data_IF_045366381978
#
_entry.id   IF_045366381978
#
_cell.length_a   1.000
_cell.length_b   1.000
_cell.length_c   1.000
_cell.angle_alpha   90.00
_cell.angle_beta   90.00
_cell.angle_gamma   90.00
#
_symmetry.space_group_name_H-M   'P 1'
#
loop_
_entity.id
_entity.type
_entity.pdbx_description
1 polymer ?
#
# COMPACT_ATOMS: atom_id res chain seq x y z
N UNK A 1 -12.36 -22.60 21.10
CA UNK A 1 -11.32 -22.08 21.97
C UNK A 1 -10.39 -22.12 20.72
N UNK A 2 -9.33 -21.46 21.04
CA UNK A 2 -8.20 -21.71 19.80
C UNK A 2 -6.76 -21.64 20.45
N UNK A 3 -6.03 -22.91 20.37
CA UNK A 3 -4.55 -22.61 21.08
C UNK A 3 -3.77 -23.02 19.81
N UNK A 4 -2.31 -22.17 19.83
CA UNK A 4 -1.61 -22.60 18.78
C UNK A 4 -0.18 -24.03 19.11
N UNK A 5 0.36 -24.86 18.50
CA UNK A 5 0.94 -25.60 19.17
C UNK A 5 1.44 -26.42 18.15
N UNK A 6 3.11 -26.51 18.20
CA UNK A 6 4.51 -26.70 16.87
C UNK A 6 3.85 -27.33 16.32
N UNK A 7 3.96 -27.52 14.85
CA UNK A 7 3.82 -28.21 13.72
C UNK A 7 5.02 -29.03 13.37
N UNK A 8 5.68 -30.34 13.70
CA UNK A 8 7.28 -30.50 13.25
C UNK A 8 7.15 -30.52 11.44
N UNK A 9 8.01 -30.33 10.76
CA UNK A 9 8.22 -30.73 9.50
C UNK A 9 7.88 -32.00 8.92
N UNK A 10 6.76 -31.83 8.07
CA UNK A 10 6.25 -33.62 7.83
C UNK A 10 5.13 -32.90 6.76
N UNK A 11 3.88 -34.01 6.39
CA UNK A 11 3.04 -33.77 5.47
C UNK A 11 2.13 -32.08 5.44
N UNK A 12 2.26 -32.03 6.90
CA UNK A 12 1.66 -30.36 6.48
C UNK A 12 2.23 -29.13 6.36
N UNK A 13 3.73 -29.29 6.72
CA UNK A 13 4.48 -28.17 6.87
C UNK A 13 5.82 -28.83 6.41
N UNK A 14 6.51 -28.33 5.00
CA UNK A 14 7.54 -29.20 4.71
C UNK A 14 8.78 -28.13 5.56
N UNK A 15 8.67 -27.04 5.90
CA UNK A 15 9.71 -26.59 6.71
C UNK A 15 9.38 -26.19 7.85
N UNK A 16 8.57 -27.11 8.53
CA UNK A 16 7.47 -26.99 9.98
C UNK A 16 7.39 -25.73 9.87
N UNK A 17 6.50 -25.65 11.16
CA UNK A 17 5.38 -24.83 11.37
C UNK A 17 4.39 -24.42 12.37
N UNK A 18 3.50 -23.67 12.63
CA UNK A 18 2.78 -23.15 14.06
C UNK A 18 1.24 -24.53 13.48
N UNK A 19 0.99 -24.97 13.82
CA UNK A 19 -0.77 -25.52 13.88
C UNK A 19 -1.82 -24.72 14.83
N UNK A 20 -2.72 -24.65 14.39
CA UNK A 20 -3.79 -23.66 15.06
C UNK A 20 -5.18 -24.68 15.43
N UNK A 21 -4.82 -25.11 16.49
CA UNK A 21 -6.05 -25.84 16.98
C UNK A 21 -7.41 -25.22 17.19
N UNK A 22 -8.38 -25.49 17.24
CA UNK A 22 -10.09 -25.21 17.36
C UNK A 22 -10.81 -26.17 17.84
N UNK A 23 -11.36 -26.10 18.85
CA UNK A 23 -12.50 -26.48 19.49
C UNK A 23 -13.48 -25.75 20.46
N UNK A 24 -14.37 -26.93 20.94
CA UNK A 24 -15.45 -26.62 21.81
C UNK A 24 -15.09 -26.97 23.49
N UNK A 25 -14.83 -25.71 24.39
CA UNK A 25 -14.72 -26.39 25.96
C UNK A 25 -15.91 -27.02 26.83
N UNK A 26 -15.89 -28.32 26.42
CA UNK A 26 -17.10 -29.10 26.82
C UNK A 26 -17.03 -29.36 28.44
N UNK A 27 -15.61 -29.38 29.32
CA UNK A 27 -15.58 -29.77 30.79
C UNK A 27 -15.62 -27.83 31.10
N UNK A 28 -15.68 -27.09 30.56
CA UNK A 28 -15.75 -25.50 31.25
C UNK A 28 -14.40 -25.35 32.21
N UNK A 29 -13.39 -25.55 31.96
CA UNK A 29 -12.01 -25.73 32.60
C UNK A 29 -11.85 -24.40 32.38
N UNK A 30 -12.03 -23.63 31.04
CA UNK A 30 -11.10 -22.93 30.69
C UNK A 30 -10.03 -22.61 29.33
N UNK A 31 -9.55 -24.15 28.91
CA UNK A 31 -8.34 -24.57 28.20
C UNK A 31 -8.77 -25.43 27.59
N UNK A 32 -8.45 -25.53 26.60
CA UNK A 32 -8.81 -26.35 24.91
C UNK A 32 -8.16 -27.77 25.02
N UNK A 33 -8.61 -29.01 25.57
CA UNK A 33 -8.01 -29.78 26.14
C UNK A 33 -7.95 -31.16 24.43
N UNK A 34 -6.72 -31.61 24.92
CA UNK A 34 -6.64 -32.43 23.68
C UNK A 34 -7.99 -33.44 23.30
N UNK A 35 -8.73 -34.21 23.90
CA UNK A 35 -10.26 -34.53 23.54
C UNK A 35 -10.99 -33.05 22.93
N UNK A 36 -11.07 -32.34 23.13
CA UNK A 36 -12.07 -30.96 22.55
C UNK A 36 -12.09 -30.31 21.23
N UNK A 37 -10.53 -31.17 20.56
CA UNK A 37 -9.76 -30.34 19.53
C UNK A 37 -10.86 -30.71 18.55
N UNK A 38 -11.07 -29.98 17.83
CA UNK A 38 -11.53 -30.79 16.05
C UNK A 38 -10.72 -30.59 15.52
N UNK A 39 -10.42 -31.78 14.57
CA UNK A 39 -9.32 -32.04 13.95
C UNK A 39 -9.99 -31.53 12.28
N UNK A 40 -10.78 -31.42 12.06
CA UNK A 40 -11.13 -31.26 11.24
C UNK A 40 -11.17 -29.33 10.64
N UNK A 41 -11.02 -28.33 11.94
CA UNK A 41 -10.87 -27.27 11.89
C UNK A 41 -9.72 -26.35 11.90
N UNK A 42 -8.22 -27.66 12.16
CA UNK A 42 -6.87 -27.38 13.03
C UNK A 42 -6.69 -26.89 10.98
N UNK A 43 -5.46 -26.00 11.13
CA UNK A 43 -4.88 -25.22 10.15
C UNK A 43 -3.27 -24.91 10.47
N UNK A 44 -2.90 -24.80 9.55
CA UNK A 44 -0.98 -25.00 9.89
C UNK A 44 -0.53 -23.54 8.62
N UNK A 45 0.38 -23.11 9.73
CA UNK A 45 1.03 -21.87 9.29
C UNK A 45 2.66 -22.48 8.80
N UNK A 46 3.30 -22.28 7.60
CA UNK A 46 4.77 -22.87 7.16
C UNK A 46 5.62 -21.76 6.91
N UNK A 47 7.29 -21.90 7.13
CA UNK A 47 8.27 -21.31 7.10
C UNK A 47 8.76 -20.97 5.72
N UNK A 48 9.73 -20.07 5.46
CA UNK A 48 10.46 -19.93 4.35
C UNK A 48 11.55 -20.30 3.65
N UNK A 49 11.87 -20.43 2.47
CA UNK A 49 13.57 -20.93 2.12
C UNK A 49 14.23 -19.50 2.27
N UNK A 50 15.32 -19.54 2.76
CA UNK A 50 16.74 -18.62 2.60
C UNK A 50 17.84 -18.02 2.01
N UNK A 51 18.27 -16.86 1.77
CA UNK A 51 19.05 -16.20 0.87
C UNK A 51 19.79 -16.11 1.04
N UNK A 52 21.13 -15.37 -0.23
CA UNK A 52 22.73 -15.90 -0.25
C UNK A 52 22.97 -14.23 0.32
N UNK A 53 24.01 -14.04 1.05
CA UNK A 53 24.65 -12.85 1.56
C UNK A 53 25.62 -11.86 0.98
N UNK A 54 25.45 -10.94 0.46
CA UNK A 54 26.92 -9.97 -0.03
C UNK A 54 27.93 -9.23 0.90
N UNK A 55 28.96 -8.48 0.14
CA UNK A 55 30.01 -8.59 0.97
C UNK A 55 30.12 -7.45 1.05
N UNK A 56 31.16 -6.14 2.02
CA UNK A 56 31.39 -5.08 2.76
C UNK A 56 32.52 -3.88 1.90
N UNK A 57 32.28 -2.90 2.17
CA UNK A 57 32.89 -1.91 1.43
C UNK A 57 33.68 -0.99 2.51
N UNK A 58 34.94 -0.70 2.86
CA UNK A 58 35.49 0.45 3.54
C UNK A 58 35.25 2.00 3.55
N UNK A 59 34.99 2.50 4.40
CA UNK A 59 35.16 4.24 4.78
C UNK A 59 36.85 5.03 4.86
N UNK A 60 36.79 6.26 4.40
CA UNK A 60 37.81 6.79 4.05
C UNK A 60 37.54 8.86 4.61
N UNK A 61 38.40 9.49 5.34
CA UNK A 61 38.01 10.64 6.27
C UNK A 61 38.41 11.62 5.25
N UNK A 62 37.26 12.83 5.88
CA UNK A 62 36.98 14.21 6.21
C UNK A 62 37.84 14.88 5.83
N UNK A 63 37.07 16.51 5.63
CA UNK A 63 37.91 17.66 5.43
C UNK A 63 36.86 18.94 5.91
N UNK A 64 37.09 19.78 7.18
CA UNK A 64 35.41 20.83 7.77
C UNK A 64 35.84 22.31 7.37
N UNK A 65 34.66 22.63 6.82
CA UNK A 65 34.88 24.46 7.37
C UNK A 65 33.61 24.93 7.10
N UNK A 66 33.39 25.81 8.30
CA UNK A 66 32.21 26.88 9.09
C UNK A 66 30.91 26.81 9.03
N UNK A 67 30.27 27.32 10.19
CA UNK A 67 29.07 27.34 11.22
C UNK A 67 28.05 28.07 10.42
N UNK A 68 26.64 27.49 10.61
CA UNK A 68 25.50 28.93 10.19
C UNK A 68 24.22 28.69 11.74
N UNK A 69 23.93 29.29 11.98
CA UNK A 69 23.38 29.61 13.26
C UNK A 69 22.16 28.66 13.36
N UNK A 70 21.07 28.50 15.07
CA UNK A 70 21.10 27.21 15.26
C UNK A 70 19.35 26.94 14.87
N UNK A 71 19.41 25.93 13.38
CA UNK A 71 17.99 25.21 13.04
C UNK A 71 17.58 24.77 14.17
N UNK A 72 15.97 24.80 14.49
CA UNK A 72 15.45 23.94 15.31
C UNK A 72 15.78 22.52 15.25
N UNK A 73 15.95 22.08 16.42
CA UNK A 73 16.21 20.07 16.51
C UNK A 73 15.32 19.43 15.47
N UNK A 74 16.33 18.89 14.57
CA UNK A 74 15.57 18.11 13.84
C UNK A 74 15.19 17.25 14.69
N UNK A 75 13.94 16.15 14.35
CA UNK A 75 13.38 15.21 15.03
C UNK A 75 14.33 13.79 15.22
N UNK A 76 14.26 13.00 16.36
CA UNK A 76 14.85 12.11 16.26
C UNK A 76 14.71 10.72 15.34
N UNK A 77 14.94 10.11 14.82
CA UNK A 77 15.07 8.78 13.75
C UNK A 77 14.93 7.76 14.30
N UNK A 78 14.03 7.30 14.28
CA UNK A 78 14.18 5.80 14.32
C UNK A 78 14.87 4.52 14.08
N UNK A 79 15.54 3.65 14.42
CA UNK A 79 16.45 2.79 13.26
C UNK A 79 16.42 1.72 14.11
N UNK A 80 16.36 0.85 13.08
CA UNK A 80 15.95 -0.86 13.57
C UNK A 80 16.92 -1.88 12.69
N UNK A 81 18.47 -2.47 13.73
CA UNK A 81 19.30 -2.89 13.06
C UNK A 81 19.30 -4.70 13.51
N UNK A 82 19.58 -5.49 12.64
CA UNK A 82 19.76 -7.23 12.94
C UNK A 82 21.33 -7.43 13.25
N UNK A 83 21.85 -8.34 14.12
CA UNK A 83 22.93 -8.49 14.34
C UNK A 83 22.60 -9.95 14.15
N UNK A 84 23.63 -10.72 14.07
CA UNK A 84 23.80 -12.09 14.43
C UNK A 84 23.70 -12.44 16.19
N UNK A 85 22.94 -12.97 17.01
CA UNK A 85 23.28 -13.50 17.83
C UNK A 85 24.01 -14.97 18.00
N UNK A 86 25.23 -15.35 18.95
CA UNK A 86 26.29 -16.38 18.84
C UNK A 86 25.46 -16.93 19.40
N UNK A 87 26.06 -18.80 19.45
CA UNK A 87 25.67 -19.76 20.53
C UNK A 87 25.70 -19.21 22.26
N UNK A 88 24.91 -19.48 23.00
CA UNK A 88 24.72 -18.90 24.22
C UNK A 88 23.79 -18.79 24.96
N UNK A 89 23.32 -17.99 26.00
CA UNK A 89 22.41 -17.88 27.14
C UNK A 89 21.06 -17.57 26.48
N UNK A 90 21.00 -16.39 25.27
CA UNK A 90 20.24 -16.03 24.80
C UNK A 90 19.68 -17.23 23.61
N UNK A 91 20.36 -17.32 23.17
CA UNK A 91 19.94 -18.57 22.14
C UNK A 91 21.15 -20.00 22.42
N UNK A 92 20.61 -21.06 22.15
CA UNK A 92 21.77 -22.28 22.22
C UNK A 92 22.82 -22.38 21.51
N UNK A 93 21.72 -22.51 19.88
CA UNK A 93 22.42 -22.78 18.75
C UNK A 93 23.00 -21.59 18.12
N UNK A 94 22.56 -20.53 18.14
CA UNK A 94 22.68 -18.98 17.38
C UNK A 94 21.15 -18.94 17.02
N UNK A 95 21.64 -17.24 16.42
CA UNK A 95 20.70 -16.88 15.83
C UNK A 95 20.44 -15.59 15.60
N UNK A 96 19.76 -14.45 15.62
CA UNK A 96 19.89 -13.33 15.51
C UNK A 96 19.10 -12.07 16.39
N UNK A 97 19.73 -11.15 16.75
CA UNK A 97 19.12 -10.35 17.92
C UNK A 97 18.63 -9.06 16.62
N UNK A 98 17.29 -8.77 17.17
CA UNK A 98 17.11 -7.17 16.30
C UNK A 98 16.80 -6.50 17.77
N UNK A 99 17.69 -4.97 17.08
CA UNK A 99 18.30 -3.77 18.04
C UNK A 99 17.43 -2.93 17.24
N UNK A 100 16.83 -2.09 18.65
CA UNK A 100 15.48 -0.78 18.00
C UNK A 100 16.74 0.31 18.59
N UNK A 101 16.47 1.31 18.30
CA UNK A 101 16.59 2.72 19.51
C UNK A 101 16.85 4.29 18.65
N UNK A 102 16.88 4.47 19.05
CA UNK A 102 16.81 6.27 18.39
C UNK A 102 18.31 7.23 18.00
N UNK A 103 18.27 7.19 16.80
CA UNK A 103 19.75 7.50 16.27
C UNK A 103 19.69 9.50 16.57
N UNK A 104 20.29 9.10 17.80
CA UNK A 104 20.70 10.29 18.42
C UNK A 104 21.71 11.23 17.61
N UNK A 105 22.65 10.71 16.90
CA UNK A 105 23.56 11.71 16.20
C UNK A 105 23.04 11.50 14.68
N UNK A 106 21.87 10.73 14.34
CA UNK A 106 21.58 11.38 12.85
C UNK A 106 22.19 11.12 11.98
N UNK A 107 22.57 9.59 11.84
CA UNK A 107 23.52 8.93 10.55
C UNK A 107 22.86 7.77 9.97
N UNK A 108 21.77 7.27 10.07
CA UNK A 108 21.05 6.38 9.91
C UNK A 108 21.41 5.29 10.27
N UNK A 109 22.32 5.14 11.42
CA UNK A 109 22.76 4.01 11.48
C UNK A 109 22.51 3.88 13.10
N UNK A 110 21.86 2.37 13.64
CA UNK A 110 22.00 1.94 15.08
C UNK A 110 23.34 1.66 15.75
N UNK A 111 23.83 2.81 16.39
CA UNK A 111 24.85 2.62 17.18
C UNK A 111 24.70 2.11 18.53
N UNK A 112 25.69 1.33 18.77
CA UNK A 112 26.22 0.57 19.90
C UNK A 112 25.36 1.63 21.51
N UNK A 113 25.42 2.81 21.17
CA UNK A 113 25.09 4.01 22.81
C UNK A 113 23.51 4.08 22.58
N UNK A 114 23.44 3.56 20.94
CA UNK A 114 21.74 4.13 21.15
C UNK A 114 20.51 3.25 21.12
N UNK A 115 21.17 1.69 21.36
CA UNK A 115 20.13 0.71 21.35
C UNK A 115 19.75 0.43 22.71
N UNK A 116 18.31 0.94 22.66
CA UNK A 116 17.57 0.45 23.31
C UNK A 116 17.31 -1.36 24.12
N UNK A 117 17.89 -1.58 24.81
CA UNK A 117 18.07 -2.62 25.54
C UNK A 117 16.56 -3.06 25.61
N UNK A 118 16.01 -2.90 26.44
CA UNK A 118 14.34 -3.15 26.20
C UNK A 118 13.67 -3.40 25.31
N UNK A 119 13.67 -3.36 24.11
CA UNK A 119 13.28 -3.41 23.26
C UNK A 119 13.69 -4.15 22.04
N UNK A 120 15.20 -4.93 22.58
CA UNK A 120 15.62 -5.77 21.77
C UNK A 120 14.90 -7.14 21.61
N UNK A 121 15.00 -7.95 20.57
CA UNK A 121 14.47 -8.98 20.93
C UNK A 121 15.39 -10.40 20.01
N UNK A 122 15.07 -11.50 20.64
CA UNK A 122 16.39 -12.50 20.03
C UNK A 122 15.62 -13.70 19.47
N UNK A 123 15.87 -13.79 17.90
CA UNK A 123 15.68 -15.06 16.98
C UNK A 123 16.32 -16.28 17.19
N UNK A 124 16.33 -17.38 17.74
CA UNK A 124 16.92 -18.18 17.76
C UNK A 124 16.86 -19.10 16.40
N UNK A 125 17.87 -19.68 16.43
CA UNK A 125 18.07 -21.32 15.10
C UNK A 125 17.38 -22.71 15.74
N UNK A 126 17.27 -23.22 14.95
CA UNK A 126 16.53 -24.60 15.32
C UNK A 126 18.13 -25.71 14.93
N UNK A 127 18.27 -26.97 15.75
CA UNK A 127 18.91 -27.76 16.27
C UNK A 127 18.81 -29.07 14.66
N UNK A 128 20.04 -29.37 14.36
CA UNK A 128 19.80 -30.07 13.14
C UNK A 128 19.00 -31.42 13.24
N UNK A 129 17.85 -31.66 12.33
CA UNK A 129 17.79 -33.33 12.74
C UNK A 129 18.30 -34.33 11.90
N UNK A 130 17.74 -35.62 12.30
CA UNK A 130 18.55 -36.79 12.37
C UNK A 130 18.16 -36.84 11.06
N UNK A 131 19.01 -37.93 10.30
CA UNK A 131 19.14 -38.46 8.88
C UNK A 131 18.09 -39.98 8.46
N UNK A 132 17.44 -39.30 7.33
CA UNK A 132 16.01 -40.10 6.93
C UNK A 132 16.36 -41.70 6.59
N UNK A 133 16.03 -43.13 7.37
CA UNK A 133 16.23 -44.21 6.84
C UNK A 133 15.81 -44.57 5.47
N UNK A 134 16.30 -45.72 5.14
CA UNK A 134 16.01 -46.10 3.41
C UNK A 134 14.03 -46.68 3.55
N UNK A 135 13.86 -46.57 2.43
CA UNK A 135 12.79 -46.99 2.27
C UNK A 135 12.56 -48.91 1.65
N UNK A 136 11.30 -49.30 2.16
CA UNK A 136 11.02 -50.96 1.94
C UNK A 136 10.83 -51.44 0.58
N UNK A 137 11.04 -52.70 0.22
CA UNK A 137 10.87 -53.34 -1.01
C UNK A 137 9.75 -53.68 -1.31
N UNK A 138 9.20 -53.85 -2.71
CA UNK A 138 7.91 -54.20 -3.04
C UNK A 138 7.44 -55.63 -2.71
N UNK A 139 6.89 -55.73 -2.98
CA UNK A 139 6.02 -57.14 -2.58
C UNK A 139 5.83 -57.90 -4.08
N UNK A 140 6.69 -58.88 -3.87
CA UNK A 140 7.07 -59.92 -4.84
C UNK A 140 5.05 -60.67 -5.64
N UNK A 141 5.69 -60.56 -6.54
CA UNK A 141 4.21 -60.63 -7.83
C UNK A 141 4.87 -62.30 -7.79
N UNK A 142 2.80 -63.13 -8.12
CA UNK A 142 3.22 -64.29 -8.27
C UNK A 142 3.63 -65.21 -9.16
N UNK A 143 4.13 -66.52 -8.38
CA UNK A 143 5.04 -66.98 -9.92
C UNK A 143 4.32 -67.62 -11.24
N UNK A 144 4.54 -67.59 -12.14
CA UNK A 144 4.62 -68.42 -13.91
C UNK A 144 4.94 -69.51 -13.91
N UNK A 145 4.06 -70.25 -14.11
CA UNK A 145 4.21 -71.96 -14.95
C UNK A 145 5.84 -71.98 -15.68
N UNK A 146 6.68 -72.53 -15.68
CA UNK A 146 8.33 -72.54 -15.84
C UNK A 146 8.18 -73.31 -17.48
N UNK A 147 8.61 -72.93 -18.29
CA UNK A 147 8.88 -73.07 -19.44
C UNK A 147 10.82 -72.86 -19.83
N UNK A 148 11.21 -73.31 -20.14
CA UNK A 148 12.77 -72.97 -20.24
C UNK A 148 13.77 -72.67 -21.26
N UNK A 149 13.97 -71.33 -21.35
CA UNK A 149 15.08 -71.27 -22.36
C UNK A 149 16.01 -69.77 -22.52
N UNK A 150 17.37 -69.97 -22.89
CA UNK A 150 18.19 -69.04 -23.11
C UNK A 150 18.19 -67.32 -22.82
N UNK A 151 19.58 -66.98 -23.27
CA UNK A 151 20.07 -66.09 -22.20
C UNK A 151 19.25 -64.66 -22.45
N UNK A 152 18.56 -63.96 -22.10
CA UNK A 152 17.67 -62.53 -21.79
C UNK A 152 18.54 -61.25 -21.88
N UNK A 153 18.13 -60.72 -23.36
CA UNK A 153 19.22 -59.63 -23.41
C UNK A 153 19.26 -58.40 -22.08
N UNK A 154 20.26 -57.55 -22.16
CA UNK A 154 20.14 -55.95 -20.94
C UNK A 154 19.01 -55.80 -20.66
N UNK A 155 18.24 -55.54 -19.76
CA UNK A 155 17.18 -54.46 -19.87
C UNK A 155 17.48 -53.10 -19.89
N UNK A 156 16.20 -52.27 -20.90
CA UNK A 156 16.48 -51.35 -21.13
C UNK A 156 16.27 -50.39 -20.14
N UNK A 157 16.74 -49.26 -20.03
CA UNK A 157 16.72 -48.22 -19.14
C UNK A 157 15.99 -47.23 -18.57
N UNK A 158 15.08 -47.67 -17.47
CA UNK A 158 13.81 -46.94 -16.90
C UNK A 158 14.28 -45.28 -17.63
N UNK A 159 12.39 -45.04 -18.61
CA UNK A 159 12.35 -43.74 -19.00
C UNK A 159 12.36 -42.61 -17.72
N UNK A 160 12.85 -41.55 -18.08
CA UNK A 160 13.04 -41.10 -17.05
C UNK A 160 11.47 -40.31 -16.23
N UNK A 161 11.43 -39.94 -15.06
CA UNK A 161 10.24 -39.18 -14.69
C UNK A 161 9.87 -37.94 -15.52
N UNK A 162 8.51 -37.60 -16.38
CA UNK A 162 8.19 -36.54 -16.41
C UNK A 162 8.47 -35.12 -15.55
N UNK A 163 8.77 -34.32 -15.89
CA UNK A 163 8.72 -32.82 -15.17
C UNK A 163 7.21 -32.71 -14.20
N UNK A 164 7.78 -32.19 -12.93
CA UNK A 164 6.46 -31.87 -12.10
C UNK A 164 6.01 -30.76 -13.00
N UNK A 165 4.55 -30.28 -13.40
CA UNK A 165 3.73 -29.32 -13.31
C UNK A 165 4.47 -27.98 -12.41
N UNK A 166 4.19 -27.33 -13.37
CA UNK A 166 4.20 -25.74 -12.42
C UNK A 166 3.01 -25.73 -11.67
N UNK A 167 3.67 -25.29 -10.04
CA UNK A 167 2.60 -24.77 -9.02
C UNK A 167 1.55 -23.28 -9.80
N UNK A 168 0.50 -23.55 -9.36
CA UNK A 168 -0.20 -22.94 -9.99
C UNK A 168 -0.05 -21.10 -9.46
N UNK A 169 -0.26 -20.23 -10.27
CA UNK A 169 0.04 -18.74 -10.31
C UNK A 169 -0.80 -18.33 -8.97
N UNK A 170 -0.48 -17.67 -8.12
CA UNK A 170 -1.09 -16.62 -7.03
C UNK A 170 -1.84 -15.53 -8.02
N UNK A 171 -3.14 -15.41 -8.31
CA UNK A 171 -4.01 -14.50 -9.40
C UNK A 171 -4.01 -13.13 -9.03
N UNK A 172 -2.67 -12.72 -7.87
CA UNK A 172 -2.93 -11.07 -7.59
C UNK A 172 -3.11 -10.33 -9.27
N UNK A 173 -2.49 -11.49 -10.12
CA UNK A 173 -2.26 -10.29 -11.33
C UNK A 173 -3.75 -10.73 -12.36
N UNK A 174 -4.55 -11.01 -12.00
CA UNK A 174 -5.37 -12.00 -12.80
C UNK A 174 -5.23 -12.99 -13.69
N UNK A 175 -5.95 -13.36 -14.62
CA UNK A 175 -6.07 -14.61 -15.52
C UNK A 175 -5.54 -14.00 -17.22
N UNK A 176 -6.16 -13.09 -17.40
CA UNK A 176 -5.98 -12.15 -18.25
C UNK A 176 -7.19 -12.53 -19.87
N UNK A 177 -8.36 -12.84 -18.53
CA UNK A 177 -9.36 -13.37 -19.30
C UNK A 177 -10.19 -12.18 -19.99
N UNK A 178 -10.07 -10.98 -19.63
CA UNK A 178 -10.38 -9.93 -19.95
C UNK A 178 -9.57 -9.14 -21.82
N UNK A 179 -8.54 -10.32 -22.37
CA UNK A 179 -7.81 -9.75 -23.28
C UNK A 179 -7.33 -9.04 -23.38
N UNK A 180 -6.69 -7.56 -24.70
CA UNK A 180 -6.04 -6.29 -24.68
C UNK A 180 -6.93 -5.51 -23.94
N UNK A 181 -6.56 -4.74 -23.28
CA UNK A 181 -7.04 -3.35 -23.51
C UNK A 181 -6.65 -2.56 -24.03
N UNK A 182 -7.17 -1.50 -24.79
CA UNK A 182 -6.65 -0.35 -25.67
C UNK A 182 -7.32 0.58 -25.44
N UNK A 183 -6.98 1.94 -25.17
CA UNK A 183 -8.02 3.01 -25.21
C UNK A 183 -6.77 3.93 -26.43
N UNK A 184 -7.47 4.21 -27.43
CA UNK A 184 -6.80 4.63 -29.00
C UNK A 184 -6.70 6.12 -28.57
N UNK A 185 -5.46 6.93 -29.40
CA UNK A 185 -5.37 8.21 -29.19
C UNK A 185 -6.69 9.10 -29.62
N UNK A 186 -7.31 10.25 -29.32
CA UNK A 186 -8.35 10.89 -29.34
C UNK A 186 -9.56 10.29 -28.39
N UNK A 187 -9.56 9.17 -28.24
CA UNK A 187 -10.64 8.22 -27.48
C UNK A 187 -10.83 8.16 -26.29
N UNK A 188 -12.16 8.74 -25.23
CA UNK A 188 -12.42 8.71 -23.85
C UNK A 188 -13.17 6.95 -23.51
N UNK A 189 -12.78 6.18 -22.81
CA UNK A 189 -13.25 5.08 -22.30
C UNK A 189 -13.62 5.57 -20.74
N UNK A 190 -14.83 5.94 -20.73
CA UNK A 190 -15.14 6.53 -19.08
C UNK A 190 -15.96 5.45 -18.46
N UNK A 191 -15.04 4.45 -17.82
CA UNK A 191 -15.39 3.46 -16.71
C UNK A 191 -16.23 3.87 -15.95
N UNK A 192 -16.88 5.20 -15.46
CA UNK A 192 -17.85 5.75 -14.19
C UNK A 192 -19.37 5.47 -15.05
N UNK A 193 -18.74 5.49 -16.18
CA UNK A 193 -20.56 5.82 -17.01
C UNK A 193 -21.32 4.05 -17.64
N UNK A 194 -22.20 4.26 -16.86
CA UNK A 194 -23.04 2.52 -17.66
C UNK A 194 -22.51 2.34 -18.95
N UNK A 195 -22.58 3.55 -19.88
CA UNK A 195 -22.18 3.48 -21.38
C UNK A 195 -20.53 3.01 -21.82
N UNK A 196 -19.83 3.67 -21.03
CA UNK A 196 -18.23 3.16 -20.83
C UNK A 196 -18.22 1.75 -20.43
N UNK A 197 -18.52 1.56 -19.22
CA UNK A 197 -18.56 0.46 -18.79
C UNK A 197 -19.29 -0.89 -19.94
N UNK A 198 -19.85 -0.84 -20.15
CA UNK A 198 -20.51 -2.11 -20.59
C UNK A 198 -19.95 -2.07 -22.34
N UNK A 199 -18.79 -1.00 -22.98
CA UNK A 199 -18.01 -1.47 -23.76
C UNK A 199 -16.93 -2.62 -23.60
N UNK A 200 -16.85 -3.31 -22.14
CA UNK A 200 -16.01 -3.77 -21.88
C UNK A 200 -16.59 -5.15 -21.97
N UNK A 201 -18.10 -5.80 -22.58
CA UNK A 201 -18.38 -6.56 -22.86
C UNK A 201 -17.97 -8.33 -22.33
N UNK A 202 -18.32 -8.12 -21.19
CA UNK A 202 -17.89 -9.30 -20.20
C UNK A 202 -16.21 -9.63 -19.88
N UNK A 203 -15.57 -8.25 -19.81
CA UNK A 203 -13.91 -7.91 -19.62
C UNK A 203 -14.28 -6.89 -18.40
N UNK A 204 -15.15 -7.28 -17.53
CA UNK A 204 -15.80 -6.24 -16.05
C UNK A 204 -14.67 -6.70 -15.20
N UNK A 205 -13.83 -7.79 -14.92
CA UNK A 205 -13.15 -8.26 -13.76
C UNK A 205 -11.82 -7.54 -14.07
N UNK A 206 -11.38 -6.79 -14.92
CA UNK A 206 -10.97 -5.97 -15.22
C UNK A 206 -9.09 -6.83 -15.11
N UNK A 207 -8.89 -7.55 -15.83
CA UNK A 207 -8.12 -8.82 -15.55
C UNK A 207 -7.79 -8.94 -17.25
N UNK A 208 -6.23 -7.99 -17.56
CA UNK A 208 -6.18 -7.90 -19.08
C UNK A 208 -4.89 -8.86 -19.36
N UNK A 209 -4.72 -9.04 -20.98
CA UNK A 209 -3.10 -9.41 -21.29
C UNK A 209 -1.98 -8.45 -21.10
N UNK A 210 -2.59 -7.40 -21.63
CA UNK A 210 -1.95 -5.72 -21.75
C UNK A 210 -2.79 -4.99 -21.07
N UNK A 211 -2.40 -3.75 -21.24
CA UNK A 211 -3.17 -2.70 -21.03
C UNK A 211 -2.44 -1.84 -21.20
N UNK A 212 -3.18 -0.94 -22.64
CA UNK A 212 -2.42 0.55 -23.64
C UNK A 212 -3.82 2.00 -23.39
N UNK A 213 -3.10 2.56 -22.67
CA UNK A 213 -3.58 3.84 -22.73
C UNK A 213 -3.08 4.92 -23.72
N UNK A 214 -3.80 5.40 -24.77
CA UNK A 214 -3.10 6.68 -25.13
C UNK A 214 -4.17 7.18 -25.40
N UNK A 215 -5.48 6.99 -25.31
CA UNK A 215 -6.18 8.43 -25.12
C UNK A 215 -6.29 8.34 -23.82
N UNK A 216 -7.70 8.87 -23.23
CA UNK A 216 -7.95 9.19 -22.17
C UNK A 216 -8.98 7.79 -21.16
N UNK A 217 -8.57 7.43 -19.86
CA UNK A 217 -9.16 6.35 -19.02
C UNK A 217 -9.74 6.96 -18.12
N UNK A 218 -11.10 7.11 -17.93
CA UNK A 218 -11.90 7.62 -16.88
C UNK A 218 -12.18 6.11 -15.85
N UNK A 219 -11.79 6.08 -14.68
CA UNK A 219 -11.55 5.20 -13.83
C UNK A 219 -12.76 5.31 -12.71
N UNK A 220 -13.74 4.78 -11.65
CA UNK A 220 -13.92 4.89 -10.46
C UNK A 220 -13.44 4.42 -9.48
N UNK A 221 -13.20 5.33 -8.44
CA UNK A 221 -12.37 4.87 -7.25
C UNK A 221 -12.50 3.81 -7.03
N UNK A 222 -11.18 3.58 -6.76
CA UNK A 222 -11.54 1.76 -5.99
C UNK A 222 -11.29 1.01 -6.98
N UNK A 223 -10.64 1.36 -8.44
CA UNK A 223 -10.50 0.65 -9.64
C UNK A 223 -9.43 -0.02 -9.34
N UNK A 224 -9.02 -1.19 -9.50
CA UNK A 224 -8.37 -2.48 -9.81
C UNK A 224 -8.02 -2.97 -10.89
N UNK A 225 -6.88 -2.28 -11.91
CA UNK A 225 -6.53 -2.67 -13.19
C UNK A 225 -5.31 -4.07 -12.86
N UNK A 226 -5.50 -4.89 -13.34
CA UNK A 226 -4.86 -5.87 -13.46
C UNK A 226 -3.60 -6.90 -15.07
N UNK A 227 -3.48 -6.98 -14.88
CA UNK A 227 -2.33 -7.53 -16.55
C UNK A 227 -1.62 -8.55 -16.45
N UNK A 228 -1.81 -9.70 -17.15
CA UNK A 228 -0.44 -10.87 -16.84
C UNK A 228 0.53 -10.52 -17.94
N UNK A 229 0.59 -9.34 -18.68
CA UNK A 229 1.50 -8.35 -19.32
C UNK A 229 1.92 -7.31 -18.96
N UNK A 230 2.63 -6.54 -20.09
CA UNK A 230 2.63 -4.87 -19.61
C UNK A 230 1.52 -4.12 -19.46
N UNK A 231 1.80 -2.58 -18.70
CA UNK A 231 0.67 -1.79 -18.84
C UNK A 231 1.56 -0.24 -19.05
N UNK A 232 1.16 0.05 -20.21
CA UNK A 232 1.71 1.23 -21.15
C UNK A 232 0.60 2.84 -21.09
N UNK A 233 1.05 3.75 -20.50
CA UNK A 233 0.07 4.87 -20.04
C UNK A 233 0.84 5.60 -21.15
N UNK A 234 0.61 6.20 -22.30
CA UNK A 234 1.06 7.46 -23.22
C UNK A 234 -0.06 8.17 -23.10
N UNK A 235 -1.21 8.23 -22.49
CA UNK A 235 -2.17 9.32 -22.34
C UNK A 235 -2.39 9.73 -21.23
N UNK A 236 -3.44 9.59 -20.70
CA UNK A 236 -4.03 10.14 -19.52
C UNK A 236 -5.45 9.22 -18.80
N UNK A 237 -4.75 8.84 -17.58
CA UNK A 237 -5.80 8.10 -16.80
C UNK A 237 -6.34 8.98 -15.51
N UNK A 238 -7.80 9.39 -15.28
CA UNK A 238 -8.10 10.49 -14.53
C UNK A 238 -9.01 9.04 -13.41
N UNK A 239 -8.59 9.38 -12.37
CA UNK A 239 -9.49 8.32 -11.04
C UNK A 239 -10.18 9.21 -10.75
N UNK A 240 -11.68 9.02 -10.77
CA UNK A 240 -13.06 9.67 -10.42
C UNK A 240 -13.10 10.06 -8.85
N UNK A 241 -13.60 10.69 -8.17
CA UNK A 241 -13.59 11.10 -6.50
C UNK A 241 -14.17 9.64 -6.17
N UNK A 242 -13.22 10.05 -4.62
CA UNK A 242 -13.94 8.42 -4.20
C UNK A 242 -14.92 8.41 -3.06
N UNK A 243 -15.36 9.80 -2.47
CA UNK A 243 -16.04 10.35 -1.62
C UNK A 243 -17.06 11.66 -2.48
N UNK A 244 -18.34 11.22 -2.70
CA UNK A 244 -19.46 12.51 -3.02
C UNK A 244 -19.47 13.03 -2.51
N UNK A 245 -19.44 13.86 -1.53
CA UNK A 245 -20.65 14.81 -0.51
C UNK A 245 -21.44 15.55 -1.16
N UNK A 246 -22.74 14.93 -1.35
CA UNK A 246 -23.65 15.55 -2.04
C UNK A 246 -24.48 16.51 -1.54
N UNK A 247 -23.99 17.37 -0.34
CA UNK A 247 -24.54 18.35 0.44
C UNK A 247 -25.53 17.98 1.77
N UNK A 248 -25.52 17.21 2.21
CA UNK A 248 -25.78 16.88 3.12
C UNK A 248 -24.97 15.99 3.96
N UNK A 249 -24.71 16.24 5.47
CA UNK A 249 -24.32 15.67 6.55
C UNK A 249 -22.54 16.23 7.06
N UNK A 250 -22.28 15.60 7.74
CA UNK A 250 -20.26 15.79 8.39
C UNK A 250 -19.39 15.86 6.97
N UNK A 251 -18.34 15.88 6.62
CA UNK A 251 -17.38 15.28 6.38
C UNK A 251 -16.64 14.42 6.00
N UNK A 252 -16.83 13.24 4.97
CA UNK A 252 -16.02 11.84 5.05
C UNK A 252 -14.82 12.01 5.18
N UNK A 253 -14.16 11.12 5.92
CA UNK A 253 -12.62 11.21 6.04
C UNK A 253 -12.10 10.31 4.68
N UNK A 254 -12.55 9.53 4.32
CA UNK A 254 -12.32 9.04 3.21
C UNK A 254 -10.50 8.10 4.60
N UNK A 255 -9.24 7.84 3.37
CA UNK A 255 -8.37 6.93 4.36
C UNK A 255 -7.77 7.67 5.13
N UNK A 256 -8.05 8.59 5.91
CA UNK A 256 -7.10 9.67 6.74
C UNK A 256 -7.60 9.20 8.41
N UNK A 257 -7.01 9.97 9.47
CA UNK A 257 -7.08 9.62 10.93
C UNK A 257 -8.58 10.53 11.23
N UNK A 258 -8.59 11.22 11.05
CA UNK A 258 -10.02 12.03 10.64
C UNK A 258 -10.29 13.12 9.86
N UNK A 259 -12.15 12.77 9.30
CA UNK A 259 -12.58 13.91 8.96
C UNK A 259 -12.19 15.29 9.29
N UNK A 260 -12.74 16.18 7.95
CA UNK A 260 -12.19 17.80 7.95
C UNK A 260 -13.59 18.30 8.52
N UNK A 261 -13.30 19.60 10.24
CA UNK A 261 -14.25 20.17 10.54
C UNK A 261 -14.65 21.27 10.16
N UNK A 262 -15.78 22.60 11.10
CA UNK A 262 -15.50 23.83 11.01
C UNK A 262 -14.65 24.47 12.13
N UNK A 263 -13.27 24.91 11.91
CA UNK A 263 -12.59 24.99 10.91
C UNK A 263 -11.57 23.76 11.11
N UNK A 264 -11.83 22.90 11.88
CA UNK A 264 -10.98 22.03 11.98
C UNK A 264 -10.05 21.47 10.67
N UNK A 265 -8.85 21.21 10.12
CA UNK A 265 -8.73 19.92 8.97
C UNK A 265 -8.60 18.52 9.38
N UNK A 266 -9.16 17.92 8.18
CA UNK A 266 -8.55 16.65 8.73
C UNK A 266 -6.74 16.18 8.91
N UNK A 267 -6.99 15.41 9.46
CA UNK A 267 -5.65 14.50 9.69
C UNK A 267 -5.40 13.57 8.98
N UNK A 268 -4.23 13.43 7.93
CA UNK A 268 -3.44 12.37 7.43
C UNK A 268 -2.77 11.52 7.88
N UNK A 269 -2.84 10.07 7.78
CA UNK A 269 -1.98 9.26 8.07
C UNK A 269 -0.66 9.27 8.17
N UNK A 270 -0.24 8.29 8.89
CA UNK A 270 1.34 8.86 9.36
C UNK A 270 2.22 7.44 8.74
N UNK A 271 3.50 7.93 8.33
CA UNK A 271 4.02 7.50 7.18
C UNK A 271 3.84 5.93 7.24
N UNK A 272 3.81 5.18 8.30
CA UNK A 272 4.47 4.10 8.41
C UNK A 272 2.41 3.60 8.03
N UNK A 273 1.56 3.76 8.35
CA UNK A 273 0.37 3.54 7.76
C UNK A 273 -0.05 3.65 6.56
N UNK A 274 0.65 4.54 5.55
CA UNK A 274 0.74 4.88 3.93
C UNK A 274 1.29 4.01 3.60
N UNK A 275 2.12 3.75 3.82
CA UNK A 275 3.42 2.76 3.25
C UNK A 275 2.35 1.04 3.47
N UNK A 276 1.91 1.02 4.04
CA UNK A 276 0.65 -0.28 4.16
C UNK A 276 -0.41 -0.24 3.46
N UNK A 277 -0.72 0.90 2.85
CA UNK A 277 -2.25 1.05 2.03
C UNK A 277 -1.48 0.73 0.78
N UNK A 278 -1.88 -0.69 0.33
CA UNK A 278 -1.70 -1.44 -0.90
C UNK A 278 -2.77 -1.61 -1.51
N UNK A 279 -4.06 -2.04 -1.02
CA UNK A 279 -5.16 -1.90 -1.09
C UNK A 279 -6.28 -1.47 -0.89
N UNK A 280 -5.92 -0.02 -1.49
CA UNK A 280 -6.96 0.70 -1.12
C UNK A 280 -8.89 0.61 -1.36
N UNK A 281 -9.63 0.93 -0.75
CA UNK A 281 -10.78 0.61 -1.63
C UNK A 281 -11.55 1.53 -1.94
N UNK A 282 -12.89 1.52 -2.29
CA UNK A 282 -13.55 2.90 -3.27
C UNK A 282 -13.41 4.10 -2.19
N UNK A 283 -13.21 4.52 -0.99
CA UNK A 283 -12.80 5.42 -0.59
C UNK A 283 -11.30 5.52 -0.65
N UNK A 284 -11.31 7.24 -1.16
CA UNK A 284 -10.15 7.47 -1.77
C UNK A 284 -9.48 8.95 -0.68
N UNK A 285 -9.36 9.86 -0.80
CA UNK A 285 -9.06 11.20 -0.20
C UNK A 285 -10.01 11.16 0.70
N UNK A 286 -10.00 12.37 1.86
CA UNK A 286 -11.00 12.82 2.25
C UNK A 286 -11.66 13.75 1.88
N UNK A 287 -12.79 14.49 1.91
CA UNK A 287 -13.74 15.68 1.50
C UNK A 287 -13.11 16.65 2.48
N UNK A 288 -13.12 17.77 2.07
CA UNK A 288 -13.49 18.83 2.75
C UNK A 288 -14.80 19.01 3.17
N UNK A 289 -14.26 20.30 4.31
CA UNK A 289 -15.61 20.16 4.81
C UNK A 289 -16.60 21.39 4.87
N UNK A 290 -17.79 20.92 4.12
CA UNK A 290 -18.64 21.95 3.58
C UNK A 290 -19.03 22.74 4.95
N UNK A 291 -19.95 23.93 4.34
CA UNK A 291 -21.08 25.10 5.00
C UNK A 291 -21.47 25.18 4.55
N UNK A 292 -23.07 24.96 5.50
CA UNK A 292 -24.10 25.35 4.66
C UNK A 292 -24.58 26.40 3.76
N UNK A 293 -25.35 25.55 2.64
CA UNK A 293 -25.62 26.52 1.38
C UNK A 293 -23.99 26.51 0.52
N UNK A 294 -22.99 25.59 0.41
CA UNK A 294 -22.01 25.55 0.04
C UNK A 294 -21.41 24.39 -0.98
N UNK A 295 -21.42 23.79 -2.09
CA UNK A 295 -20.76 22.46 -2.51
C UNK A 295 -20.20 22.15 -1.92
N UNK A 296 -19.79 20.85 -1.05
CA UNK A 296 -18.47 20.52 -0.80
C UNK A 296 -17.51 20.15 -1.69
N UNK A 297 -16.31 19.80 -1.59
CA UNK A 297 -15.19 18.63 -2.47
C UNK A 297 -14.80 17.58 -2.16
N UNK A 298 -15.25 16.92 -2.94
CA UNK A 298 -14.96 15.13 -2.58
C UNK A 298 -13.16 15.03 -2.67
N UNK A 299 -13.00 13.79 -2.11
CA UNK A 299 -11.21 13.42 -2.16
C UNK A 299 -11.20 12.90 -3.11
N UNK A 300 -10.00 12.98 -3.55
CA UNK A 300 -9.52 12.13 -4.81
C UNK A 300 -9.84 10.70 -4.63
N UNK A 301 -9.82 9.95 -5.79
CA UNK A 301 -9.99 8.69 -6.15
C UNK A 301 -8.67 7.82 -5.52
N UNK A 302 -8.94 6.25 -5.55
CA UNK A 302 -7.95 5.09 -4.97
C UNK A 302 -8.08 4.52 -7.12
N UNK A 303 -6.56 3.78 -6.92
CA UNK A 303 -6.09 3.70 -8.27
C UNK A 303 -4.79 2.54 -7.86
N UNK A 304 -5.55 1.37 -8.48
CA UNK A 304 -4.29 -0.14 -8.05
C UNK A 304 -4.02 -0.64 -9.81
N UNK A 305 -2.75 -0.52 -9.85
CA UNK A 305 -2.37 -1.16 -11.53
C UNK A 305 -1.27 -2.54 -10.80
N UNK A 306 -1.58 -3.57 -11.21
CA UNK A 306 -1.03 -4.79 -11.53
C UNK A 306 -0.85 -5.05 -12.07
N UNK A 307 0.23 -5.43 -12.79
CA UNK A 307 1.13 -6.11 -13.80
C UNK A 307 2.03 -7.39 -13.31
N UNK A 308 1.83 -7.99 -14.11
CA UNK A 308 3.10 -9.63 -14.14
C UNK A 308 4.40 -8.99 -15.12
N UNK A 309 3.98 -7.80 -15.99
CA UNK A 309 4.99 -7.13 -16.82
C UNK A 309 5.68 -6.41 -16.25
N UNK A 310 6.06 -5.33 -17.01
CA UNK A 310 6.65 -3.64 -16.98
C UNK A 310 4.94 -2.89 -16.52
N UNK A 311 5.29 -1.90 -15.52
CA UNK A 311 4.50 -1.03 -16.13
C UNK A 311 5.19 0.62 -16.31
N UNK A 312 4.62 1.00 -17.14
CA UNK A 312 5.46 2.09 -18.13
C UNK A 312 4.39 3.53 -17.89
N UNK A 313 4.76 4.76 -17.75
CA UNK A 313 4.22 5.97 -17.58
C UNK A 313 4.99 6.99 -18.50
N UNK A 314 5.38 6.83 -19.65
CA UNK A 314 6.07 7.64 -20.44
C UNK A 314 5.84 8.87 -20.41
N UNK A 315 6.94 9.84 -20.51
CA UNK A 315 7.30 11.67 -20.86
C UNK A 315 5.34 12.08 -20.87
N UNK A 316 4.51 11.54 -22.06
CA UNK A 316 3.81 12.01 -22.30
C UNK A 316 2.47 11.00 -21.46
N UNK A 317 2.81 10.53 -20.67
CA UNK A 317 1.74 9.80 -19.76
C UNK A 317 1.62 10.67 -18.34
N UNK A 318 0.07 10.74 -18.09
CA UNK A 318 -0.37 11.18 -17.00
C UNK A 318 -1.38 10.09 -16.13
N UNK A 319 -1.32 10.03 -14.87
CA UNK A 319 -1.91 9.48 -13.87
C UNK A 319 -2.54 10.49 -12.84
N UNK A 320 -4.14 10.68 -13.10
CA UNK A 320 -4.41 11.88 -12.11
C UNK A 320 -5.79 11.82 -11.02
N UNK A 321 -5.21 11.54 -9.69
CA UNK A 321 -5.85 10.90 -8.94
C UNK A 321 -6.12 12.35 -7.59
N UNK A 322 -6.37 13.47 -7.82
CA UNK A 322 -6.26 14.84 -7.37
C UNK A 322 -7.72 14.74 -6.65
N UNK A 323 -7.80 16.12 -5.42
CA UNK A 323 -9.09 16.14 -4.60
C UNK A 323 -9.69 17.06 -5.66
N UNK A 324 -11.13 17.36 -5.70
CA UNK A 324 -11.43 18.62 -5.95
C UNK A 324 -11.38 19.77 -4.68
N UNK A 325 -11.39 20.90 -6.62
CA UNK A 325 -11.73 21.94 -4.95
C UNK A 325 -12.78 22.60 -4.25
N UNK A 326 -13.05 23.07 -3.44
CA UNK A 326 -13.62 23.35 -2.28
C UNK A 326 -14.87 24.61 -3.23
N UNK A 327 -15.91 24.19 -3.45
CA UNK A 327 -16.78 25.10 -4.01
C UNK A 327 -16.80 26.60 -3.94
N UNK A 328 -17.30 27.36 -4.73
CA UNK A 328 -16.91 28.51 -4.85
C UNK A 328 -17.89 29.00 -3.62
N UNK A 329 -17.69 30.65 -2.79
CA UNK A 329 -18.61 31.11 -2.06
C UNK A 329 -19.69 32.00 -3.18
N UNK A 330 -20.84 31.68 -2.60
CA UNK A 330 -21.77 32.33 -3.14
C UNK A 330 -22.65 33.25 -2.38
N UNK A 331 -23.10 34.58 -2.58
CA UNK A 331 -22.94 35.83 -2.10
C UNK A 331 -23.02 35.75 -0.43
N UNK A 332 -22.59 36.44 0.24
CA UNK A 332 -22.41 36.15 1.96
C UNK A 332 -22.29 34.60 2.32
N UNK A 333 -21.25 34.22 1.43
CA UNK A 333 -20.93 32.71 2.23
C UNK A 333 -19.92 32.47 2.40
N UNK A 334 -19.27 31.42 3.51
CA UNK A 334 -17.58 30.90 3.86
C UNK A 334 -17.47 30.19 2.85
N UNK A 335 -16.07 30.05 2.66
CA UNK A 335 -15.52 28.86 2.04
C UNK A 335 -15.33 27.35 2.03
N UNK A 336 -15.80 26.38 1.25
CA UNK A 336 -15.48 25.20 2.02
C UNK A 336 -14.03 24.88 1.45
N UNK A 337 -13.73 23.44 2.16
CA UNK A 337 -12.67 23.00 2.26
C UNK A 337 -12.22 22.21 1.12
N UNK A 338 -11.25 22.31 0.92
CA UNK A 338 -10.60 21.41 -0.97
C UNK A 338 -10.62 20.18 -0.42
N UNK A 339 -10.65 19.03 -1.37
CA UNK A 339 -10.49 17.88 -0.63
C UNK A 339 -9.30 17.33 -1.00
N UNK A 340 -9.06 16.18 -0.55
CA UNK A 340 -7.57 15.40 -0.16
C UNK A 340 -7.48 14.73 -1.58
N UNK A 341 -5.97 14.68 -2.24
CA UNK A 341 -5.73 14.18 -3.38
C UNK A 341 -5.83 12.60 -2.88
N UNK A 342 -6.24 11.76 -3.66
CA UNK A 342 -6.17 10.37 -3.90
C UNK A 342 -5.17 9.17 -3.34
N UNK A 343 -4.85 8.10 -4.28
CA UNK A 343 -4.11 6.86 -3.88
C UNK A 343 -3.80 6.20 -4.90
N UNK A 344 -2.77 6.15 -5.21
CA UNK A 344 -2.11 5.53 -6.35
C UNK A 344 -1.11 4.50 -6.14
N UNK A 345 -1.50 3.15 -6.56
CA UNK A 345 -0.41 2.12 -6.19
C UNK A 345 -0.28 1.40 -7.01
N UNK A 346 1.02 1.26 -7.62
CA UNK A 346 1.62 0.89 -9.13
C UNK A 346 2.36 -0.38 -8.55
N UNK A 347 2.09 -1.50 -8.99
CA UNK A 347 2.99 -2.93 -9.35
C UNK A 347 3.38 -3.32 -10.76
N UNK A 348 4.06 -3.12 -10.65
CA UNK A 348 5.06 -3.94 -12.26
C UNK A 348 6.16 -5.27 -11.27
N UNK A 349 5.44 -6.30 -11.64
CA UNK A 349 6.38 -7.53 -11.34
C UNK A 349 8.05 -7.19 -11.71
N UNK A 350 8.22 -6.99 -12.93
CA UNK A 350 9.82 -6.84 -13.62
C UNK A 350 10.52 -5.57 -13.12
N UNK A 351 9.45 -4.40 -13.43
CA UNK A 351 9.55 -2.91 -13.44
C UNK A 351 8.81 -1.97 -12.98
N UNK A 352 9.00 -0.84 -12.63
CA UNK A 352 8.03 0.48 -12.81
C UNK A 352 8.67 1.39 -13.03
N UNK A 353 8.59 2.25 -14.49
CA UNK A 353 9.18 3.94 -14.95
C UNK A 353 7.66 4.73 -14.55
N UNK A 354 8.42 5.78 -14.58
CA UNK A 354 7.78 7.46 -14.79
C UNK A 354 8.61 8.09 -15.39
N UNK A 355 7.82 8.61 -16.25
CA UNK A 355 8.58 9.45 -17.26
C UNK A 355 8.16 10.72 -17.27
N UNK A 356 6.67 10.60 -17.42
CA UNK A 356 5.25 11.38 -17.35
C UNK A 356 4.91 11.88 -15.83
N UNK A 357 3.71 12.06 -15.72
CA UNK A 357 2.82 12.84 -13.82
C UNK A 357 2.29 11.41 -13.32
N UNK A 358 2.95 11.27 -12.34
CA UNK A 358 1.51 10.65 -11.75
C UNK A 358 1.37 11.88 -10.29
N UNK A 359 -0.05 12.12 -10.06
CA UNK A 359 -0.41 13.14 -9.26
C UNK A 359 -2.02 12.58 -8.60
N UNK A 360 -1.56 12.77 -7.05
CA UNK A 360 -2.08 12.97 -6.15
C UNK A 360 -2.58 13.96 -4.88
N UNK A 361 -2.75 14.89 -6.11
CA UNK A 361 -2.56 16.82 -5.12
C UNK A 361 -4.34 16.61 -4.44
N UNK A 362 -3.93 17.35 -3.52
CA UNK A 362 -4.63 17.62 -2.79
C UNK A 362 -5.29 19.46 -3.55
N UNK A 363 -6.35 19.43 -2.77
CA UNK A 363 -7.33 20.39 -4.20
C UNK A 363 -7.34 22.18 -3.11
N UNK A 364 -7.26 23.20 -3.76
CA UNK A 364 -7.68 24.38 -3.04
C UNK A 364 -8.83 24.85 -2.54
N UNK A 365 -8.65 25.09 -1.01
CA UNK A 365 -9.67 25.53 -0.63
C UNK A 365 -10.51 26.66 -1.39
N UNK A 366 -12.10 26.80 -1.12
CA UNK A 366 -12.68 27.89 -1.23
C UNK A 366 -12.74 29.32 -1.32
N UNK A 367 -12.74 30.12 -1.56
CA UNK A 367 -12.52 31.65 -1.42
C UNK A 367 -14.14 32.12 -0.59
N UNK A 368 -13.62 32.80 0.17
CA UNK A 368 -14.86 33.07 1.07
C UNK A 368 -15.63 34.68 0.34
N UNK A 369 -16.82 35.07 0.20
CA UNK A 369 -17.56 35.91 -0.06
C UNK A 369 -18.10 36.98 1.41
N UNK A 370 -18.43 37.80 1.56
CA UNK A 370 -18.44 38.79 2.53
C UNK A 370 -19.97 40.05 1.93
N UNK A 371 -20.62 39.61 1.99
CA UNK A 371 -21.98 40.91 1.20
C UNK A 371 -22.54 42.13 2.58
N UNK A 372 -22.15 41.64 3.81
CA UNK A 372 -22.01 42.84 5.05
C UNK A 372 -22.14 42.08 6.01
N UNK A 373 -21.63 42.77 7.48
CA UNK A 373 -21.68 41.98 8.54
C UNK A 373 -20.40 41.23 9.47
N UNK A 374 -20.30 40.48 9.42
CA UNK A 374 -19.34 39.57 10.35
C UNK A 374 -18.85 38.51 8.91
N UNK A 375 -17.14 38.98 9.11
CA UNK A 375 -16.43 38.27 7.95
C UNK A 375 -16.67 36.37 8.14
N UNK A 376 -16.24 36.48 6.51
CA UNK A 376 -16.54 34.67 6.03
C UNK A 376 -14.68 34.23 6.01
N UNK A 377 -14.60 33.12 6.74
CA UNK A 377 -13.56 32.14 6.40
C UNK A 377 -13.52 31.59 5.29
N UNK A 378 -12.05 31.71 4.67
CA UNK A 378 -11.58 30.81 3.50
C UNK A 378 -12.28 29.36 3.66
N UNK A 379 -12.11 28.87 3.05
CA UNK A 379 -11.47 27.09 3.19
C UNK A 379 -10.74 26.80 3.51
N UNK A 380 -9.94 25.76 3.86
CA UNK A 380 -8.32 25.08 3.95
C UNK A 380 -8.27 24.36 2.71
N UNK A 381 -6.73 24.48 2.31
CA UNK A 381 -6.56 23.24 1.61
C UNK A 381 -6.81 21.95 1.78
N UNK A 382 -6.37 20.91 0.59
CA UNK A 382 -7.08 19.34 0.98
C UNK A 382 -5.60 19.33 1.26
N UNK A 383 -5.39 18.14 1.75
CA UNK A 383 -4.01 17.39 2.30
C UNK A 383 -3.52 16.76 0.82
N UNK A 384 -2.17 16.25 0.41
CA UNK A 384 -1.52 15.41 -0.52
C UNK A 384 -1.65 14.25 -0.52
N UNK A 385 -1.98 13.82 -1.38
CA UNK A 385 -2.58 12.06 -1.48
C UNK A 385 -1.20 11.05 -1.08
N UNK A 386 -1.18 9.79 -1.56
CA UNK A 386 -0.49 8.63 -1.36
C UNK A 386 0.12 7.89 -2.79
N UNK A 387 1.16 7.96 -3.47
CA UNK A 387 1.74 7.44 -4.63
C UNK A 387 3.03 5.98 -4.03
N UNK A 388 2.16 4.69 -4.16
CA UNK A 388 3.52 3.64 -3.83
C UNK A 388 3.32 2.66 -5.55
N UNK A 389 5.32 2.53 -5.85
CA UNK A 389 5.79 2.30 -6.63
C UNK A 389 5.95 0.64 -6.20
N UNK A 390 5.75 -0.67 -6.39
CA UNK A 390 6.47 -1.69 -6.11
C UNK A 390 6.83 -2.29 -7.56
N UNK A 391 8.16 -3.05 -7.29
CA UNK A 391 8.66 -3.76 -8.42
C UNK A 391 9.82 -4.79 -8.10
N UNK A 392 10.09 -5.87 -8.56
CA UNK A 392 11.37 -6.55 -8.38
C UNK A 392 12.78 -5.49 -8.62
N UNK A 393 12.68 -4.51 -9.18
CA UNK A 393 13.97 -3.90 -9.18
C UNK A 393 13.10 -2.22 -8.52
N UNK A 394 14.32 -1.47 -8.32
CA UNK A 394 14.23 -0.07 -8.30
C UNK A 394 13.64 0.64 -9.37
N UNK A 395 12.47 1.17 -9.26
CA UNK A 395 11.54 2.03 -9.48
C UNK A 395 12.58 2.92 -10.47
N UNK A 396 12.21 3.36 -11.76
CA UNK A 396 13.19 3.93 -12.95
C UNK A 396 12.31 5.34 -12.83
N UNK A 397 12.31 6.37 -12.11
CA UNK A 397 11.75 8.05 -12.34
C UNK A 397 12.48 9.09 -12.96
N UNK A 398 12.16 9.77 -13.96
CA UNK A 398 12.64 10.79 -14.47
C UNK A 398 11.35 11.84 -14.59
N UNK A 399 10.11 11.60 -14.64
CA UNK A 399 9.28 12.50 -14.42
C UNK A 399 8.84 12.77 -13.19
N UNK A 400 7.51 13.02 -12.63
CA UNK A 400 6.95 13.93 -11.55
C UNK A 400 6.32 12.63 -11.19
N UNK A 401 6.44 12.64 -9.56
CA UNK A 401 5.35 11.82 -8.62
C UNK A 401 4.57 13.24 -8.12
N UNK A 402 3.61 14.30 -7.91
CA UNK A 402 2.93 15.05 -7.00
C UNK A 402 1.97 14.28 -6.22
N UNK A 403 1.79 14.48 -5.13
CA UNK A 403 1.80 14.54 -3.80
C UNK A 403 1.45 16.30 -3.01
N UNK A 404 1.72 17.03 -3.94
CA UNK A 404 1.66 18.53 -3.25
C UNK A 404 0.46 18.47 -2.31
N UNK A 405 -0.01 19.66 -1.61
CA UNK A 405 -1.09 19.63 -0.80
C UNK A 405 -2.08 21.14 -1.50
N UNK A 406 -3.11 21.26 -1.48
CA UNK A 406 -3.68 22.47 -1.83
C UNK A 406 -3.75 23.52 -0.92
N UNK A 407 -3.31 24.45 -2.08
CA UNK A 407 -3.69 26.11 -1.58
C UNK A 407 -4.87 26.64 -0.53
N UNK A 408 -4.79 27.24 0.29
CA UNK A 408 -5.89 27.89 0.77
C UNK A 408 -6.69 28.87 0.44
N UNK A 409 -7.87 28.62 0.54
CA UNK A 409 -9.25 29.86 -0.01
C UNK A 409 -8.78 31.17 1.07
N UNK A 410 -9.16 32.10 0.26
CA UNK A 410 -9.57 33.43 0.86
C UNK A 410 -10.35 33.75 1.75
N UNK A 411 -10.45 34.22 2.74
CA UNK A 411 -10.89 34.85 3.79
C UNK A 411 -10.95 36.09 3.54
N UNK A 412 -12.87 36.25 3.60
CA UNK A 412 -13.47 37.50 3.55
C UNK A 412 -13.31 38.33 4.54
N UNK A 413 -12.65 39.88 5.32
CA UNK A 413 -12.68 40.29 6.18
C UNK A 413 -14.29 41.13 6.40
N UNK A 414 -14.54 40.94 7.48
CA UNK A 414 -15.64 42.04 8.31
C UNK A 414 -15.90 43.29 8.02
N UNK A 415 -17.31 43.55 7.50
CA UNK A 415 -17.31 44.82 7.56
C UNK A 415 -18.38 45.83 8.34
N UNK A 416 -18.15 46.99 8.78
CA UNK A 416 -18.63 47.39 9.46
C UNK A 416 -18.05 47.63 11.29
N UNK A 417 -19.39 47.34 12.05
CA UNK A 417 -18.66 47.44 13.77
C UNK A 417 -18.48 45.91 13.98
N UNK A 418 -18.52 45.33 13.63
CA UNK A 418 -18.33 43.12 13.69
C UNK A 418 -16.97 43.22 13.50
N UNK A 419 -15.88 42.42 13.96
CA UNK A 419 -14.91 41.62 14.51
C UNK A 419 -14.77 40.51 13.96
N UNK A 420 -15.97 39.89 14.46
CA UNK A 420 -16.24 38.26 14.15
C UNK A 420 -16.14 37.68 12.80
N UNK A 421 -15.38 36.51 12.52
CA UNK A 421 -15.28 35.87 11.56
C UNK A 421 -16.21 34.26 11.43
N UNK A 422 -17.20 34.22 10.57
CA UNK A 422 -17.72 33.10 10.57
C UNK A 422 -16.60 31.85 10.19
N UNK A 423 -16.41 30.72 10.73
CA UNK A 423 -15.67 29.99 10.21
C UNK A 423 -15.90 28.98 8.83
N UNK A 424 -14.86 28.95 8.03
CA UNK A 424 -14.78 28.26 7.04
C UNK A 424 -14.51 27.27 6.85
N UNK A 425 -14.66 26.07 6.07
CA UNK A 425 -14.69 24.46 5.99
C UNK A 425 -12.77 24.56 6.20
N UNK A 426 -12.51 23.50 6.88
CA UNK A 426 -11.07 22.81 6.72
C UNK A 426 -11.14 21.99 5.59
N UNK A 427 -9.87 21.83 5.24
CA UNK A 427 -9.61 20.94 3.83
C UNK A 427 -9.46 19.08 4.40
N UNK A 428 -9.60 18.27 3.43
CA UNK A 428 -9.80 17.02 3.65
C UNK A 428 -8.59 16.72 3.87
N UNK A 429 -8.36 15.04 4.33
CA UNK A 429 -7.09 14.84 4.39
C UNK A 429 -6.42 13.74 3.79
N UNK A 430 -5.63 12.87 3.63
CA UNK A 430 -5.25 11.63 2.93
C UNK A 430 -4.24 11.06 3.60
N UNK A 431 -2.27 11.55 2.87
CA UNK A 431 -1.33 11.33 2.99
C UNK A 431 -0.70 13.01 4.10
N UNK A 432 -0.99 13.43 3.56
CA UNK A 432 -0.76 15.21 3.78
C UNK A 432 -2.07 15.05 5.33
N UNK A 433 -2.21 16.10 6.25
CA UNK A 433 -2.94 16.50 6.97
C UNK A 433 -3.83 17.78 5.71
N UNK A 434 -5.36 18.24 5.99
CA UNK A 434 -5.47 19.43 5.48
C UNK A 434 -4.94 20.79 5.80
N UNK A 435 -5.94 21.76 5.59
CA UNK A 435 -5.51 23.35 6.02
C UNK A 435 -6.66 23.30 6.92
N UNK A 436 -6.22 24.38 8.18
CA UNK A 436 -7.66 24.59 8.82
C UNK A 436 -8.72 25.72 7.87
N UNK A 437 -10.06 25.47 8.03
CA UNK A 437 -10.49 26.71 7.31
C UNK A 437 -10.56 28.05 8.37
N UNK A 438 -10.63 29.60 7.64
CA UNK A 438 -10.59 30.74 8.45
C UNK A 438 -11.35 30.89 9.42
N UNK A 439 -11.88 31.41 10.38
CA UNK A 439 -12.28 31.95 11.51
C UNK A 439 -11.63 32.61 12.32
N UNK A 440 -12.50 33.17 13.17
CA UNK A 440 -11.90 34.50 14.38
C UNK A 440 -10.62 33.78 15.34
N UNK A 441 -9.57 34.69 14.95
CA UNK A 441 -8.16 34.23 14.99
C UNK A 441 -7.78 33.13 14.37
N UNK A 442 -7.92 33.13 13.17
CA UNK A 442 -7.70 31.56 12.65
C UNK A 442 -7.53 32.00 11.32
N UNK A 443 -6.42 31.89 10.65
CA UNK A 443 -6.33 31.81 9.22
C UNK A 443 -6.29 30.80 8.41
N UNK A 444 -7.14 30.71 7.15
CA UNK A 444 -6.75 29.95 6.57
C UNK A 444 -5.78 29.00 6.36
N UNK A 445 -5.74 27.67 5.96
CA UNK A 445 -4.61 26.87 5.78
C UNK A 445 -4.13 26.58 4.33
N UNK A 446 -3.17 26.13 3.83
CA UNK A 446 -2.98 25.03 2.96
C UNK A 446 -3.00 23.77 3.49
N UNK A 447 -2.76 22.96 2.76
CA UNK A 447 -3.15 21.20 3.22
C UNK A 447 -1.54 21.16 3.30
N UNK A 448 -0.74 20.18 3.60
CA UNK A 448 0.39 19.35 3.86
C UNK A 448 0.72 18.65 3.03
N UNK A 449 1.49 18.57 2.08
CA UNK A 449 2.04 17.23 1.30
C UNK A 449 1.77 15.80 1.79
N UNK A 450 1.65 15.05 0.82
CA UNK A 450 1.70 13.59 1.24
C UNK A 450 3.06 12.92 1.13
N UNK A 451 2.64 11.05 0.58
CA UNK A 451 3.77 10.47 0.03
C UNK A 451 3.77 9.90 -0.69
N UNK A 452 4.81 9.68 -1.33
CA UNK A 452 5.55 8.76 -2.14
C UNK A 452 6.52 7.88 -1.53
N UNK A 453 6.04 6.45 -2.12
CA UNK A 453 6.90 5.24 -1.52
C UNK A 453 7.62 4.03 -2.65
N UNK A 454 8.53 4.23 -2.71
CA UNK A 454 9.40 3.06 -3.52
C UNK A 454 9.92 1.91 -2.66
N UNK A 455 8.75 0.62 -3.31
CA UNK A 455 9.14 -0.74 -2.32
C UNK A 455 9.74 -1.77 -3.28
N UNK A 456 10.77 -2.03 -3.41
CA UNK A 456 11.90 -2.94 -4.02
C UNK A 456 11.72 -4.60 -3.42
N UNK A 457 10.63 -5.32 -3.99
CA UNK A 457 10.63 -7.01 -3.45
C UNK A 457 10.84 -7.34 -4.79
N UNK A 458 11.31 -8.99 -4.31
CA UNK A 458 11.72 -9.84 -5.58
C UNK A 458 10.81 -10.64 -5.96
N UNK A 459 9.35 -10.77 -5.12
CA UNK A 459 8.34 -11.24 -5.92
C UNK A 459 7.08 -10.42 -4.98
N UNK A 460 6.48 -9.32 -5.75
CA UNK A 460 5.64 -7.87 -4.83
C UNK A 460 4.49 -8.88 -5.38
N UNK A 461 4.19 -9.73 -5.96
CA UNK A 461 2.95 -10.52 -5.80
C UNK A 461 2.61 -10.85 -4.04
N UNK A 462 3.57 -11.07 -3.67
CA UNK A 462 3.91 -11.57 -2.24
C UNK A 462 3.23 -11.15 -1.04
N UNK A 463 3.33 -9.76 -1.11
CA UNK A 463 2.83 -8.71 -0.54
C UNK A 463 0.95 -8.38 -0.51
N UNK A 464 0.64 -9.07 -1.44
CA UNK A 464 -1.25 -9.20 -1.40
C UNK A 464 -1.79 -10.28 -0.95
N UNK A 465 -0.94 -10.77 -0.89
CA UNK A 465 -1.12 -11.83 0.08
C UNK A 465 -1.54 -12.15 1.64
#
# INVERSE_FOLDING_TARGET
>A
MVRTSAEGAGANCATGGVKLEVGVDTNRNGTLDTAEVNDALTRFVCAGPQGPQGVQGQTGPQGLQGQTGPQGAAGLHSVAATAAEPAGANCATGGVRLQFGQDANGNGVLDAGEVNAALTRYVCAGAQGPQGVPGATGAQGTPGTPGATGATGATGATGATGPQGPAGSTGVYGDGSGGALTVASGNTLDLTTAGGFNTLAGRQHLQFTTVTVTGTLIVPSGTVIRATGDVTINGTIIVDQGTEDSGAGPATAGVSRSAAGEPQKGLGLQPLQAAQLLRPGPTGGGSGAKVAGVTGSGGGGSLVILSQGTVRVPSGGVINANGDAGGPAVSNTVGAGGGAGGVVVIVGKVNVTVGGFIRAVGARGGDANNAGGAGKGGGGGGGGGIIHLLSSASPAITGTLDVSGGAAGTTAPPQGASTATTAGGGGGAMGGDGGDGGATGITSGAGAAGFTFQTVVPAPENIFL
#
